data_IF_315681939281
#
_entry.id   IF_315681939281
#
_cell.length_a   1.000
_cell.length_b   1.000
_cell.length_c   1.000
_cell.angle_alpha   90.00
_cell.angle_beta   90.00
_cell.angle_gamma   90.00
#
_symmetry.space_group_name_H-M   'P 1'
#
loop_
_entity.id
_entity.type
_entity.pdbx_description
1 polymer ?
#
# COMPACT_ATOMS: atom_id res chain seq x y z
N UNK A 1 -1.33 -7.20 13.82
CA UNK A 1 -2.54 -6.63 13.68
C UNK A 1 -3.53 -7.28 13.00
N UNK A 2 -4.47 -7.87 13.82
CA UNK A 2 -5.16 -9.02 13.51
C UNK A 2 -6.29 -8.64 12.72
N UNK A 3 -6.70 -7.42 12.68
CA UNK A 3 -7.96 -6.63 12.20
C UNK A 3 -7.66 -6.66 10.70
N UNK A 4 -6.75 -6.24 10.31
CA UNK A 4 -6.65 -6.03 8.85
C UNK A 4 -6.64 -6.34 7.53
N UNK A 5 -7.41 -5.82 6.75
CA UNK A 5 -7.53 -6.84 5.38
C UNK A 5 -6.48 -6.45 4.91
N UNK A 6 -5.92 -7.82 3.93
CA UNK A 6 -4.79 -7.96 3.55
C UNK A 6 -4.98 -8.48 2.14
N UNK A 7 -4.46 -7.60 1.27
CA UNK A 7 -4.61 -7.25 0.07
C UNK A 7 -2.96 -7.48 -1.18
N UNK A 8 -3.17 -8.04 -1.74
CA UNK A 8 -2.35 -8.43 -3.07
C UNK A 8 -2.44 -7.71 -4.21
N UNK A 9 -1.69 -6.54 -4.24
CA UNK A 9 -1.56 -6.18 -5.88
C UNK A 9 -0.63 -7.19 -6.59
N UNK A 10 -1.12 -7.46 -8.10
CA UNK A 10 -0.49 -8.43 -9.06
C UNK A 10 -0.27 -8.08 -10.32
N UNK A 11 0.58 -8.82 -10.73
CA UNK A 11 0.65 -8.15 -12.27
C UNK A 11 -0.38 -9.46 -12.83
N UNK A 12 -1.81 -8.90 -13.75
CA UNK A 12 -2.56 -9.41 -13.97
C UNK A 12 -2.28 -11.07 -15.09
N UNK A 13 -0.98 -11.14 -15.51
CA UNK A 13 -0.58 -12.36 -16.00
C UNK A 13 0.16 -13.20 -15.14
N UNK A 14 0.18 -12.94 -14.05
CA UNK A 14 0.83 -13.42 -12.62
C UNK A 14 -0.10 -14.75 -12.35
N UNK A 15 0.89 -15.90 -12.23
CA UNK A 15 -0.17 -16.86 -11.52
C UNK A 15 0.48 -17.45 -10.34
N UNK A 16 -0.10 -16.66 -9.35
CA UNK A 16 -0.05 -16.66 -8.02
C UNK A 16 -0.30 -17.91 -7.14
N UNK A 17 0.32 -19.17 -7.17
CA UNK A 17 0.24 -20.51 -6.19
C UNK A 17 0.15 -20.43 -4.99
N UNK A 18 -0.50 -19.40 -4.55
CA UNK A 18 -0.23 -19.13 -2.91
C UNK A 18 -1.11 -19.75 -2.21
N UNK A 19 -1.37 -20.27 -0.75
CA UNK A 19 -2.47 -20.69 -0.15
C UNK A 19 -2.72 -19.14 0.40
N UNK A 20 -3.79 -18.18 -0.31
CA UNK A 20 -4.12 -17.19 0.12
C UNK A 20 -4.39 -16.61 1.27
N UNK A 21 -5.05 -17.43 2.20
CA UNK A 21 -5.69 -17.43 3.05
C UNK A 21 -6.96 -16.69 3.48
N UNK A 22 -6.88 -15.56 3.97
CA UNK A 22 -7.64 -14.33 4.67
C UNK A 22 -7.31 -13.17 3.02
N UNK A 23 -6.29 -13.41 2.48
CA UNK A 23 -5.81 -12.51 1.53
C UNK A 23 -6.83 -12.10 0.41
N UNK A 24 -6.86 -11.06 -0.50
CA UNK A 24 -7.57 -11.41 -1.78
C UNK A 24 -6.41 -10.56 -2.38
N UNK A 25 -6.77 -10.90 -3.35
CA UNK A 25 -5.90 -10.50 -4.77
C UNK A 25 -6.60 -9.33 -5.94
N UNK A 26 -5.79 -8.51 -6.24
CA UNK A 26 -6.47 -7.28 -7.30
C UNK A 26 -5.57 -7.55 -7.60
N UNK A 27 -5.48 -7.49 -9.32
CA UNK A 27 -4.85 -7.33 -10.30
C UNK A 27 -4.54 -5.96 -10.60
N UNK A 28 -3.28 -5.36 -10.98
CA UNK A 28 -3.48 -4.07 -11.36
C UNK A 28 -2.62 -4.32 -12.57
N UNK A 29 -3.61 -3.34 -13.91
CA UNK A 29 -2.62 -3.24 -14.74
C UNK A 29 -1.17 -2.49 -14.85
N UNK A 30 -0.46 -2.61 -15.77
CA UNK A 30 1.00 -1.65 -16.25
C UNK A 30 2.14 -2.38 -16.74
N UNK A 31 3.12 -2.32 -16.44
CA UNK A 31 4.52 -2.53 -16.92
C UNK A 31 5.36 -3.14 -15.93
N UNK A 32 5.43 -4.67 -15.68
CA UNK A 32 6.20 -5.26 -14.80
C UNK A 32 7.29 -5.81 -15.42
N UNK A 33 8.07 -5.09 -16.40
CA UNK A 33 9.18 -5.56 -16.86
C UNK A 33 10.18 -4.98 -15.99
N UNK A 34 11.58 -6.21 -15.43
CA UNK A 34 12.46 -5.93 -14.70
C UNK A 34 12.75 -4.37 -14.15
N UNK A 35 13.18 -3.39 -15.05
CA UNK A 35 13.60 -2.29 -15.29
C UNK A 35 12.61 -1.54 -14.56
N UNK A 36 11.28 -1.53 -14.44
CA UNK A 36 9.90 -0.49 -14.26
C UNK A 36 9.49 -0.74 -12.97
N UNK A 37 9.56 -2.34 -12.62
CA UNK A 37 8.94 -2.30 -11.17
C UNK A 37 8.84 -1.38 -10.12
N UNK A 38 9.80 -0.98 -9.78
CA UNK A 38 9.84 0.20 -9.17
C UNK A 38 8.68 1.49 -9.20
N UNK A 39 8.39 1.80 -10.44
CA UNK A 39 7.54 2.71 -10.72
C UNK A 39 6.29 1.88 -10.61
N UNK A 40 6.30 0.22 -11.14
CA UNK A 40 5.00 -0.02 -11.78
C UNK A 40 4.70 -0.63 -10.10
N UNK A 41 5.44 -0.13 -9.10
CA UNK A 41 4.70 -0.69 -7.99
C UNK A 41 3.94 0.67 -7.29
N UNK A 42 4.29 2.17 -7.68
CA UNK A 42 3.90 3.31 -6.92
C UNK A 42 2.55 3.23 -8.03
N UNK A 43 2.90 3.08 -9.01
CA UNK A 43 1.11 3.03 -9.90
C UNK A 43 0.30 2.57 -9.71
N UNK A 44 0.79 1.49 -8.61
CA UNK A 44 -0.19 -0.11 -8.29
C UNK A 44 -0.58 0.78 -7.08
N UNK A 45 -0.02 1.26 -6.20
CA UNK A 45 0.07 2.24 -5.14
C UNK A 45 -1.77 3.29 -5.43
N UNK A 46 -1.04 3.74 -6.30
CA UNK A 46 -2.14 5.13 -6.63
C UNK A 46 -3.16 4.46 -7.30
N UNK A 47 -3.33 3.46 -8.53
CA UNK A 47 -4.33 3.09 -9.01
C UNK A 47 -5.36 2.35 -7.65
N UNK A 48 -4.95 2.00 -6.75
CA UNK A 48 -5.69 0.81 -5.52
C UNK A 48 -5.91 2.31 -4.43
N UNK A 49 -5.52 3.03 -4.36
CA UNK A 49 -6.09 4.40 -3.46
C UNK A 49 -6.83 5.03 -4.60
N UNK A 50 -6.73 4.70 -5.73
CA UNK A 50 -7.75 5.82 -6.48
C UNK A 50 -8.93 4.69 -6.65
N UNK A 51 -9.27 3.50 -6.50
CA UNK A 51 -10.54 2.82 -6.73
C UNK A 51 -10.72 2.79 -4.65
N UNK A 52 -10.08 3.03 -3.62
CA UNK A 52 -10.70 3.18 -2.92
C UNK A 52 -10.93 4.68 -2.39
N UNK A 53 -10.56 5.51 -2.71
CA UNK A 53 -11.38 7.05 -2.88
C UNK A 53 -12.46 7.02 -2.96
N UNK A 54 -12.97 6.15 -4.31
CA UNK A 54 -14.69 6.44 -4.45
C UNK A 54 -15.78 5.38 -3.24
N UNK A 55 -14.80 4.57 -2.56
CA UNK A 55 -15.45 3.40 -1.90
C UNK A 55 -15.49 4.33 -0.11
N UNK A 56 -14.49 5.09 -0.23
CA UNK A 56 -14.74 6.09 1.10
C UNK A 56 -16.01 7.31 0.92
N UNK A 57 -16.49 7.20 -0.14
CA UNK A 57 -18.16 8.55 -0.38
C UNK A 57 -19.30 7.89 0.25
N UNK A 58 -18.86 6.66 0.31
CA UNK A 58 -19.98 5.66 0.94
C UNK A 58 -19.75 5.34 2.42
N UNK A 59 -18.44 4.93 2.85
CA UNK A 59 -18.55 4.56 4.49
C UNK A 59 -17.58 5.64 5.22
N UNK A 60 -18.55 6.02 6.27
CA UNK A 60 -18.01 7.30 7.16
C UNK A 60 -16.65 6.98 8.37
N UNK A 61 -16.00 5.97 7.61
CA UNK A 61 -15.14 5.19 8.33
C UNK A 61 -13.51 5.66 7.51
N UNK A 62 -12.51 5.83 8.53
CA UNK A 62 -10.96 6.69 7.70
C UNK A 62 -10.55 4.81 7.78
N UNK A 63 -10.25 4.09 6.34
CA UNK A 63 -9.72 2.85 6.03
C UNK A 63 -8.07 3.36 6.26
N UNK A 64 -7.06 2.92 7.09
CA UNK A 64 -5.81 3.43 7.06
C UNK A 64 -4.98 2.40 6.24
N UNK A 65 -4.00 2.47 5.09
CA UNK A 65 -3.67 1.84 4.14
C UNK A 65 -2.34 1.51 4.34
N UNK A 66 -1.54 0.67 4.56
CA UNK A 66 0.38 0.40 4.67
C UNK A 66 0.13 -0.74 3.37
N UNK A 67 1.26 -0.15 2.64
CA UNK A 67 1.55 -0.97 1.43
C UNK A 67 3.17 -1.47 1.90
N UNK A 68 3.42 -2.74 1.55
CA UNK A 68 4.49 -2.68 1.86
C UNK A 68 5.14 -3.75 0.30
N UNK A 69 6.41 -4.39 0.74
CA UNK A 69 6.83 -5.21 -0.32
C UNK A 69 7.23 -6.66 0.38
N UNK A 70 6.40 -7.90 -0.21
CA UNK A 70 6.38 -9.46 0.00
C UNK A 70 7.49 -9.89 0.64
N UNK A 71 8.48 -9.01 0.94
CA UNK A 71 9.50 -9.85 1.35
C UNK A 71 9.80 -9.01 2.59
N UNK A 72 9.08 -8.59 3.26
CA UNK A 72 8.83 -7.50 4.68
C UNK A 72 8.32 -8.45 5.86
N UNK A 73 8.56 -8.25 7.04
CA UNK A 73 7.78 -9.38 8.15
C UNK A 73 7.24 -7.69 9.11
N UNK A 74 5.89 -7.74 9.30
CA UNK A 74 5.68 -7.14 10.59
C UNK A 74 5.62 -7.28 11.70
N UNK A 75 6.93 -7.26 12.38
CA UNK A 75 7.04 -7.75 14.15
C UNK A 75 6.23 -7.56 15.13
N UNK A 76 5.99 -5.74 14.90
CA UNK A 76 4.63 -5.23 15.84
C UNK A 76 3.54 -4.73 15.36
N UNK A 77 2.67 -4.30 16.25
CA UNK A 77 1.50 -3.67 16.26
C UNK A 77 1.94 -2.15 15.10
N UNK A 78 2.05 -1.90 14.04
CA UNK A 78 2.35 -0.51 13.53
C UNK A 78 0.37 0.48 13.42
N UNK A 79 -0.23 0.08 13.95
CA UNK A 79 -1.79 0.83 14.05
C UNK A 79 -1.32 1.83 15.16
N UNK A 80 -0.47 1.76 15.82
CA UNK A 80 0.44 3.02 16.72
C UNK A 80 0.69 3.94 15.87
N UNK A 81 0.81 4.04 14.59
CA UNK A 81 1.50 5.53 14.05
C UNK A 81 0.26 6.13 13.09
N UNK A 82 -1.33 5.56 13.36
CA UNK A 82 -2.49 6.01 12.99
C UNK A 82 -3.05 6.70 14.19
N UNK A 83 -2.93 6.85 14.79
CA UNK A 83 -3.62 6.89 16.20
C UNK A 83 -2.19 8.06 17.08
N UNK A 84 -1.24 7.56 16.92
CA UNK A 84 -0.43 8.58 17.72
C UNK A 84 0.21 9.80 16.92
N UNK A 85 -0.18 9.75 15.92
CA UNK A 85 0.20 10.93 14.46
C UNK A 85 -1.32 11.49 13.83
N UNK A 86 -2.40 11.79 13.96
CA UNK A 86 -3.51 11.96 13.63
C UNK A 86 -3.24 12.45 12.14
N UNK A 87 -2.51 13.72 12.06
CA UNK A 87 -2.37 14.60 11.06
C UNK A 87 -1.20 14.50 10.39
N UNK A 88 -1.65 13.65 9.23
CA UNK A 88 -0.34 13.54 8.65
C UNK A 88 -1.29 12.63 7.04
N UNK A 89 -0.58 12.76 5.83
CA UNK A 89 -1.57 12.33 4.67
C UNK A 89 -0.33 10.89 4.46
N UNK A 90 1.04 11.35 3.77
CA UNK A 90 1.67 10.01 3.42
C UNK A 90 3.05 9.72 4.46
N UNK A 91 3.30 8.67 5.17
CA UNK A 91 4.47 8.07 6.23
C UNK A 91 5.48 7.38 5.19
N UNK A 92 6.43 7.80 4.79
CA UNK A 92 7.51 7.13 3.84
C UNK A 92 9.02 6.74 4.66
N UNK A 93 9.66 5.79 4.42
CA UNK A 93 10.98 5.07 5.02
C UNK A 93 11.88 5.66 4.14
N UNK A 94 13.34 6.01 4.65
CA UNK A 94 14.47 6.61 3.65
C UNK A 94 15.18 5.75 3.29
N UNK A 95 15.85 5.38 2.89
CA UNK A 95 17.05 4.58 2.06
C UNK A 95 18.61 5.27 2.53
N UNK A 96 19.36 4.18 2.86
CA UNK A 96 20.94 4.24 2.77
C UNK A 96 21.67 4.41 1.82
N UNK A 97 20.63 5.45 0.86
CA UNK A 97 21.03 5.88 -1.14
C UNK A 97 20.74 6.77 -1.11
N UNK A 98 22.34 7.82 -1.14
CA UNK A 98 21.81 9.28 -1.48
C UNK A 98 20.73 9.46 -2.96
N UNK A 99 21.27 8.62 -3.70
CA UNK A 99 20.82 8.70 -5.27
C UNK A 99 19.20 8.07 -5.45
N UNK A 100 19.19 7.46 -4.53
CA UNK A 100 17.70 7.21 -4.50
C UNK A 100 16.80 7.11 -2.89
N UNK A 101 16.75 8.16 -2.61
CA UNK A 101 16.54 8.34 -1.16
C UNK A 101 15.31 7.62 -0.21
N UNK A 102 13.85 7.87 -1.27
CA UNK A 102 13.29 7.01 -0.73
C UNK A 102 12.84 5.81 -1.23
N UNK A 103 12.46 5.08 -0.33
CA UNK A 103 11.82 3.61 -0.12
C UNK A 103 10.45 3.15 -0.58
N UNK A 104 10.21 3.13 -1.70
CA UNK A 104 8.90 2.27 -1.87
C UNK A 104 8.19 1.17 -1.52
N UNK A 105 9.29 0.13 -0.68
CA UNK A 105 9.26 -0.73 0.47
C UNK A 105 7.88 -0.53 1.19
N UNK A 106 7.89 -0.10 1.83
CA UNK A 106 7.09 0.61 3.01
C UNK A 106 6.83 2.06 2.67
N UNK A 107 5.47 2.01 2.73
CA UNK A 107 4.37 3.35 2.51
C UNK A 107 3.35 3.60 3.38
N UNK A 108 2.81 4.13 4.31
CA UNK A 108 1.52 4.26 4.81
C UNK A 108 1.07 5.54 4.37
N UNK A 109 -0.53 5.17 4.05
CA UNK A 109 -1.25 6.74 4.19
C UNK A 109 -2.51 6.83 4.90
N UNK A 110 -2.93 7.97 4.87
CA UNK A 110 -3.84 8.15 5.95
C UNK A 110 -5.50 7.81 4.98
N UNK A 111 -6.26 7.44 5.32
CA UNK A 111 -7.40 6.85 4.95
C UNK A 111 -8.51 7.98 5.01
N UNK A 112 -7.83 8.95 4.99
CA UNK A 112 -8.88 10.32 4.99
C UNK A 112 -8.99 10.75 3.71
N UNK A 113 -10.11 11.35 3.32
CA UNK A 113 -10.24 11.02 1.73
C UNK A 113 -9.46 12.59 1.19
N UNK A 114 -8.94 13.69 2.20
CA UNK A 114 -7.38 14.62 2.03
C UNK A 114 -6.32 13.85 1.89
N UNK A 115 -5.99 12.54 2.47
CA UNK A 115 -5.07 11.94 2.53
C UNK A 115 -4.98 10.86 1.11
N UNK A 116 -6.16 10.58 0.76
CA UNK A 116 -5.91 9.57 -0.45
C UNK A 116 -5.77 10.46 -2.05
N UNK A 117 -6.40 11.57 -1.53
CA UNK A 117 -6.67 12.39 -2.75
C UNK A 117 -6.14 13.53 -3.18
N UNK A 118 -4.35 13.44 -2.25
CA UNK A 118 -2.85 14.64 -2.35
C UNK A 118 -2.37 13.97 -3.11
#
# INVERSE_FOLDING_TARGET
MPRSDVIILTDPKSKLSINQGKASILPIEGNYSRGNLMLQRIKSYIAFLELKLEEVDCVNCARHFVFTDSDMAVVEDLGHIFTSYPNWHLALTFRNNKGQPLNSGFIAVRGARDGISK
#
